data_IF_944125456694
#
_entry.id   IF_944125456694
#
_cell.length_a   1.000
_cell.length_b   1.000
_cell.length_c   1.000
_cell.angle_alpha   90.00
_cell.angle_beta   90.00
_cell.angle_gamma   90.00
#
_symmetry.space_group_name_H-M   'P 1'
#
loop_
_entity.id
_entity.type
_entity.pdbx_description
1 polymer ?
#
# COMPACT_ATOMS: atom_id res chain seq x y z
N UNK A 1 18.46 -15.43 23.39
CA UNK A 1 19.22 -14.40 24.13
C UNK A 1 20.41 -14.04 23.41
N UNK A 2 20.03 -13.19 22.31
CA UNK A 2 21.45 -12.13 22.10
C UNK A 2 20.67 -10.57 21.72
N UNK A 3 21.71 -9.33 22.38
CA UNK A 3 21.34 -7.80 22.23
C UNK A 3 21.92 -8.03 21.48
N UNK A 4 22.08 -6.74 20.33
CA UNK A 4 22.71 -5.76 19.98
C UNK A 4 21.81 -4.72 19.19
N UNK A 5 21.46 -3.31 19.57
CA UNK A 5 21.87 -2.06 20.28
C UNK A 5 22.32 -1.13 18.89
N UNK A 6 21.40 -0.31 18.32
CA UNK A 6 21.49 1.00 18.73
C UNK A 6 22.41 1.81 17.51
N UNK A 7 22.00 3.09 16.79
CA UNK A 7 22.79 4.32 16.71
C UNK A 7 21.28 5.70 15.85
N UNK A 8 21.21 5.98 16.44
CA UNK A 8 22.06 7.46 16.90
C UNK A 8 22.23 8.55 15.91
N UNK A 9 21.36 9.20 15.21
CA UNK A 9 21.73 10.23 15.05
C UNK A 9 20.74 11.58 15.20
N UNK A 10 21.46 12.99 16.07
CA UNK A 10 21.17 13.69 16.75
C UNK A 10 20.93 15.23 16.22
N UNK A 11 19.73 16.13 16.77
CA UNK A 11 19.74 17.01 16.46
C UNK A 11 19.73 18.43 14.93
N UNK A 12 19.17 18.85 14.69
CA UNK A 12 18.42 20.34 15.07
C UNK A 12 17.77 20.50 14.79
N UNK A 13 16.80 21.76 15.50
CA UNK A 13 15.92 22.77 16.02
C UNK A 13 15.80 23.95 15.06
N UNK A 14 14.76 24.60 14.43
CA UNK A 14 14.01 25.65 14.43
C UNK A 14 12.73 26.26 13.79
N UNK A 15 12.33 26.45 14.60
CA UNK A 15 10.66 26.95 14.63
C UNK A 15 10.32 27.69 13.58
N UNK A 16 9.04 27.31 12.98
CA UNK A 16 7.76 28.55 12.76
C UNK A 16 6.48 27.96 13.24
N UNK A 17 6.52 28.36 14.34
CA UNK A 17 4.56 28.59 15.17
C UNK A 17 3.93 29.26 14.16
N UNK A 18 2.30 28.85 13.25
CA UNK A 18 1.13 29.24 13.76
C UNK A 18 0.43 28.27 13.62
N UNK A 19 -0.45 27.92 13.94
CA UNK A 19 -2.20 27.56 14.06
C UNK A 19 -3.06 26.72 12.75
N UNK A 20 -3.21 25.77 12.72
CA UNK A 20 -4.49 24.97 12.61
C UNK A 20 -4.31 23.69 13.23
N UNK A 21 -5.50 23.99 14.12
CA UNK A 21 -6.18 23.02 14.39
C UNK A 21 -5.55 21.62 15.34
N UNK A 22 -5.09 22.11 16.73
CA UNK A 22 -4.58 21.02 17.58
C UNK A 22 -5.23 19.71 17.53
N UNK A 23 -4.77 18.28 16.61
CA UNK A 23 -4.73 17.37 16.71
C UNK A 23 -3.90 16.83 18.15
N UNK A 24 -4.45 15.89 18.81
CA UNK A 24 -3.47 15.59 19.82
C UNK A 24 -1.97 14.61 19.06
N UNK A 25 -0.80 15.03 19.13
CA UNK A 25 0.25 14.75 18.70
C UNK A 25 0.44 13.50 19.96
N UNK A 26 0.01 12.14 19.03
CA UNK A 26 0.60 11.19 20.13
C UNK A 26 1.59 10.74 20.30
N UNK A 27 2.50 11.52 21.79
CA UNK A 27 3.85 11.36 21.89
C UNK A 27 3.69 9.81 22.65
N UNK A 28 2.99 8.66 22.37
CA UNK A 28 3.07 7.43 22.31
C UNK A 28 2.73 6.59 21.54
N UNK A 29 2.80 6.07 20.55
CA UNK A 29 2.16 5.54 19.38
C UNK A 29 1.70 4.24 19.63
N UNK A 30 0.05 4.46 20.36
CA UNK A 30 -0.30 3.32 20.90
C UNK A 30 -0.56 2.27 19.68
N UNK A 31 0.05 1.25 20.07
CA UNK A 31 -0.53 -0.34 19.00
C UNK A 31 -1.65 -0.22 18.59
N UNK A 32 -1.77 -0.40 17.52
CA UNK A 32 -3.38 -0.59 16.99
C UNK A 32 -4.39 -2.10 17.48
N UNK A 33 -5.31 -0.76 18.32
CA UNK A 33 -6.19 -1.70 18.64
C UNK A 33 -6.71 -2.96 17.80
N UNK A 34 -7.28 -4.25 18.56
CA UNK A 34 -7.82 -5.58 17.59
C UNK A 34 -8.90 -5.22 16.76
N UNK A 35 -9.71 -4.46 16.81
CA UNK A 35 -10.65 -3.76 16.32
C UNK A 35 -10.29 -2.81 15.08
N UNK A 36 -9.18 -2.15 15.03
CA UNK A 36 -8.58 -1.41 13.79
C UNK A 36 -7.70 -2.13 12.90
N UNK A 37 -7.13 -3.29 13.64
CA UNK A 37 -6.30 -4.50 13.18
C UNK A 37 -7.61 -5.35 12.34
N UNK A 38 -8.36 -5.63 12.89
CA UNK A 38 -9.51 -6.16 12.01
C UNK A 38 -10.18 -5.26 10.68
N UNK A 39 -10.11 -4.16 10.75
CA UNK A 39 -10.85 -3.50 9.87
C UNK A 39 -9.66 -3.56 8.72
N UNK A 40 -7.92 -3.28 9.24
CA UNK A 40 -7.16 -3.16 8.05
C UNK A 40 -6.99 -4.72 7.31
N UNK A 41 -7.55 -5.60 8.38
CA UNK A 41 -7.06 -6.60 6.94
C UNK A 41 -8.77 -7.13 6.47
N UNK A 42 -9.89 -6.45 6.59
CA UNK A 42 -11.11 -6.58 6.24
C UNK A 42 -11.08 -5.56 4.89
N UNK A 43 -10.14 -4.28 4.57
CA UNK A 43 -10.04 -3.70 3.89
C UNK A 43 -9.04 -4.60 2.83
N UNK A 44 -7.84 -4.91 3.15
CA UNK A 44 -7.07 -5.93 2.42
C UNK A 44 -7.51 -7.06 1.76
N UNK A 45 -8.63 -7.91 2.31
CA UNK A 45 -9.31 -9.20 1.92
C UNK A 45 -9.91 -9.12 0.94
N UNK A 46 -10.62 -7.49 1.01
CA UNK A 46 -11.55 -7.22 -0.05
C UNK A 46 -10.85 -6.81 -1.49
N UNK A 47 -9.59 -6.38 -1.01
CA UNK A 47 -9.12 -5.95 -2.49
C UNK A 47 -8.57 -7.24 -2.83
N UNK A 48 -8.01 -8.26 -2.10
CA UNK A 48 -7.36 -9.01 -3.07
C UNK A 48 -8.57 -10.17 -3.19
N UNK A 49 -9.56 -10.42 -2.53
CA UNK A 49 -11.29 -10.67 -3.11
C UNK A 49 -10.84 -10.63 -4.74
N UNK A 50 -11.50 -8.75 -4.63
CA UNK A 50 -11.64 -8.41 -6.04
C UNK A 50 -10.88 -8.26 -7.35
N UNK A 51 -9.40 -7.72 -6.86
CA UNK A 51 -8.41 -7.81 -7.57
C UNK A 51 -7.19 -8.08 -7.92
N UNK A 52 -6.63 -9.02 -7.02
CA UNK A 52 -5.38 -9.74 -6.86
C UNK A 52 -5.24 -11.06 -7.57
N UNK A 53 -6.78 -12.07 -8.08
CA UNK A 53 -6.70 -12.86 -9.07
C UNK A 53 -6.61 -12.43 -10.55
N UNK A 54 -6.82 -11.38 -10.77
CA UNK A 54 -7.44 -10.82 -12.16
C UNK A 54 -6.00 -10.85 -12.98
N UNK A 55 -6.14 -11.13 -14.49
CA UNK A 55 -5.42 -11.36 -15.21
C UNK A 55 -5.37 -9.97 -15.70
N UNK A 56 -4.23 -9.70 -16.82
CA UNK A 56 -3.90 -8.31 -17.63
C UNK A 56 -5.36 -8.38 -18.34
N UNK A 57 -6.07 -8.98 -18.88
CA UNK A 57 -6.88 -9.24 -19.87
C UNK A 57 -8.42 -8.77 -19.00
N UNK A 58 -8.48 -9.36 -17.90
CA UNK A 58 -9.64 -9.21 -17.30
C UNK A 58 -9.57 -7.54 -16.61
N UNK A 59 -8.31 -7.26 -16.23
CA UNK A 59 -8.13 -5.86 -15.87
C UNK A 59 -8.23 -5.35 -16.99
N UNK A 60 -8.15 -5.46 -18.19
CA UNK A 60 -8.37 -4.14 -19.64
C UNK A 60 -10.10 -4.46 -19.81
N UNK A 61 -10.74 -5.92 -19.46
CA UNK A 61 -12.19 -5.88 -19.85
C UNK A 61 -12.51 -4.79 -19.43
N UNK A 62 -12.40 -4.43 -17.93
CA UNK A 62 -12.80 -4.06 -16.54
C UNK A 62 -12.92 -2.35 -16.46
N UNK A 63 -11.53 -2.16 -16.52
CA UNK A 63 -11.19 -0.84 -16.35
C UNK A 63 -10.87 0.22 -18.20
N UNK A 64 -11.16 -0.97 -19.17
CA UNK A 64 -11.01 -0.36 -20.79
C UNK A 64 -9.41 0.01 -20.59
N UNK A 65 -9.42 0.74 -21.85
CA UNK A 65 -8.00 1.08 -22.20
C UNK A 65 -6.98 1.39 -21.52
N UNK A 66 -5.96 1.01 -21.03
CA UNK A 66 -4.55 2.16 -20.53
C UNK A 66 -4.43 3.21 -21.10
N UNK A 67 -4.03 3.95 -19.62
CA UNK A 67 -3.30 5.11 -20.65
C UNK A 67 -1.73 5.15 -21.04
N UNK A 68 -1.17 3.67 -20.23
CA UNK A 68 0.01 3.16 -20.34
C UNK A 68 0.21 2.06 -20.33
N UNK A 69 1.38 1.15 -20.43
CA UNK A 69 1.50 -0.10 -20.04
C UNK A 69 3.39 -0.05 -20.36
N UNK A 70 4.26 -0.07 -18.70
CA UNK A 70 5.37 -0.93 -19.01
C UNK A 70 5.42 -1.94 -18.71
N UNK A 71 7.16 -2.57 -19.31
CA UNK A 71 7.15 -3.75 -18.95
C UNK A 71 8.63 -3.77 -18.31
N UNK A 72 9.02 -4.24 -16.97
CA UNK A 72 10.13 -4.46 -16.35
C UNK A 72 10.48 -5.54 -16.55
N UNK A 73 11.94 -6.63 -16.55
CA UNK A 73 12.59 -7.50 -16.19
C UNK A 73 13.60 -7.42 -15.03
N UNK A 74 13.12 -8.21 -14.16
CA UNK A 74 13.78 -8.13 -12.37
C UNK A 74 14.52 -9.61 -12.70
N UNK A 75 14.94 -8.96 -11.87
CA UNK A 75 15.73 -10.60 -10.84
C UNK A 75 14.91 -11.32 -9.80
N UNK A 76 15.01 -12.70 -10.06
CA UNK A 76 13.50 -13.58 -9.89
C UNK A 76 14.02 -13.84 -7.83
N UNK A 77 13.14 -12.95 -7.04
CA UNK A 77 12.88 -13.04 -5.74
C UNK A 77 12.19 -14.39 -5.31
N UNK A 78 11.07 -14.61 -6.46
CA UNK A 78 9.86 -15.79 -5.68
C UNK A 78 10.07 -17.11 -6.32
N UNK A 79 10.63 -17.37 -7.45
CA UNK A 79 10.75 -18.67 -8.48
C UNK A 79 11.70 -18.96 -8.38
N UNK A 80 12.32 -20.50 -8.51
CA UNK A 80 13.79 -20.59 -9.17
C UNK A 80 13.90 -20.24 -11.14
N UNK A 81 12.95 -19.24 -11.73
CA UNK A 81 13.75 -19.17 -12.94
C UNK A 81 14.50 -17.96 -13.00
N UNK A 82 14.79 -17.90 -14.11
CA UNK A 82 15.95 -16.34 -14.07
C UNK A 82 15.49 -15.38 -14.23
N UNK A 83 14.49 -15.29 -14.23
CA UNK A 83 14.24 -13.37 -14.47
C UNK A 83 12.43 -13.40 -14.72
N UNK A 84 11.81 -12.45 -13.68
CA UNK A 84 10.16 -12.10 -13.60
C UNK A 84 9.89 -11.08 -14.69
N UNK A 85 9.16 -11.08 -15.12
CA UNK A 85 8.37 -10.24 -16.20
C UNK A 85 7.41 -9.31 -15.10
N UNK A 86 7.66 -8.15 -15.08
CA UNK A 86 6.37 -7.21 -14.45
C UNK A 86 5.33 -6.24 -15.57
N UNK A 87 4.80 -6.25 -15.46
CA UNK A 87 4.02 -5.56 -16.76
C UNK A 87 3.29 -4.42 -15.50
N UNK A 88 3.35 -2.85 -15.39
CA UNK A 88 3.04 -1.86 -15.23
C UNK A 88 2.20 -1.01 -15.42
N UNK A 89 0.64 -1.85 -15.62
CA UNK A 89 -0.48 -1.18 -16.39
C UNK A 89 -1.07 0.18 -15.60
N UNK A 90 -1.44 1.25 -16.02
CA UNK A 90 -1.73 2.78 -15.38
C UNK A 90 -2.78 3.33 -15.75
N UNK A 91 -3.95 3.69 -15.68
CA UNK A 91 -4.92 4.18 -15.84
C UNK A 91 -5.05 5.74 -14.93
N UNK A 92 -6.11 6.41 -15.21
CA UNK A 92 -6.32 7.76 -14.25
C UNK A 92 -6.42 7.79 -13.08
N UNK A 93 -7.04 6.63 -12.63
CA UNK A 93 -7.33 6.54 -11.40
C UNK A 93 -6.83 5.24 -10.58
N UNK A 94 -6.05 4.44 -11.26
CA UNK A 94 -5.77 3.35 -11.02
C UNK A 94 -4.28 2.92 -11.41
N UNK A 95 -3.42 1.77 -10.67
CA UNK A 95 -2.28 1.16 -10.96
C UNK A 95 -2.34 0.00 -11.03
N UNK A 96 -2.08 -0.78 -11.83
CA UNK A 96 -1.78 -2.63 -11.25
C UNK A 96 0.02 -2.81 -11.79
N UNK A 97 0.26 -3.91 -11.11
CA UNK A 97 1.97 -4.14 -10.98
C UNK A 97 1.29 -5.85 -11.13
N UNK A 98 1.30 -6.26 -12.38
CA UNK A 98 1.49 -7.68 -12.74
C UNK A 98 2.63 -8.85 -12.71
N UNK A 99 2.69 -9.31 -11.91
CA UNK A 99 4.10 -10.76 -12.39
C UNK A 99 3.35 -11.53 -13.34
N UNK A 100 4.46 -11.74 -14.31
CA UNK A 100 3.97 -12.85 -15.30
C UNK A 100 5.50 -14.00 -15.14
N UNK A 101 5.02 -15.50 -15.12
CA UNK A 101 5.97 -16.11 -15.51
C UNK A 101 6.99 -16.35 -16.86
N UNK A 102 8.04 -16.26 -17.21
CA UNK A 102 8.83 -16.14 -18.68
C UNK A 102 8.10 -17.39 -19.50
N UNK A 103 7.68 -18.69 -18.79
CA UNK A 103 6.58 -19.41 -19.27
C UNK A 103 5.18 -19.22 -19.58
N UNK A 104 4.22 -17.98 -18.72
CA UNK A 104 3.17 -17.09 -18.95
C UNK A 104 2.87 -18.20 -18.27
N UNK A 105 2.72 -19.76 -17.31
CA UNK A 105 2.11 -20.23 -16.26
C UNK A 105 1.48 -19.83 -15.17
N UNK A 106 2.19 -18.47 -14.77
CA UNK A 106 1.81 -17.92 -13.65
C UNK A 106 1.50 -16.47 -13.76
N UNK A 107 -0.01 -16.05 -13.33
CA UNK A 107 0.05 -14.10 -13.87
C UNK A 107 -1.09 -14.03 -12.55
N UNK A 108 -0.33 -12.94 -11.65
CA UNK A 108 -1.12 -12.27 -10.99
C UNK A 108 -0.47 -10.90 -10.09
N UNK A 109 -1.30 -10.00 -9.31
CA UNK A 109 -1.22 -9.25 -9.41
C UNK A 109 -0.16 -8.45 -8.26
N UNK A 110 0.51 -8.49 -7.61
CA UNK A 110 1.35 -7.47 -6.73
C UNK A 110 0.91 -6.44 -6.13
N UNK A 111 0.84 -5.16 -6.72
CA UNK A 111 0.19 -4.23 -6.52
C UNK A 111 -0.98 -3.57 -7.07
N UNK A 112 -1.82 -3.07 -6.72
CA UNK A 112 -3.36 -2.35 -6.93
C UNK A 112 -2.70 -0.90 -6.50
N UNK A 113 -2.68 -0.16 -6.78
CA UNK A 113 -2.76 1.02 -6.66
C UNK A 113 -4.30 2.27 -6.68
N UNK A 114 -4.68 2.85 -5.52
CA UNK A 114 -5.71 3.99 -6.17
C UNK A 114 -5.36 4.94 -6.14
N UNK A 115 -4.91 5.69 -7.06
CA UNK A 115 -4.30 6.84 -7.65
C UNK A 115 -5.32 8.41 -7.57
N UNK A 116 -6.89 8.15 -7.25
CA UNK A 116 -7.66 9.50 -7.25
C UNK A 116 -8.76 8.56 -6.57
N UNK A 117 -9.42 9.91 -5.84
CA UNK A 117 -10.99 9.32 -5.44
C UNK A 117 -12.05 8.80 -5.80
N UNK A 118 -11.73 9.03 -7.25
CA UNK A 118 -13.10 9.04 -8.61
C UNK A 118 -12.97 7.35 -8.80
N UNK A 119 -13.48 6.57 -7.64
CA UNK A 119 -14.23 5.26 -8.02
C UNK A 119 -14.94 4.56 -7.47
N UNK A 120 -16.28 4.24 -6.74
CA UNK A 120 -17.16 2.26 -7.01
C UNK A 120 -16.27 1.70 -5.61
N UNK A 121 -14.66 1.66 -5.70
CA UNK A 121 -14.74 0.52 -4.91
C UNK A 121 -14.45 0.59 -2.75
N UNK A 122 -16.02 0.52 -2.56
CA UNK A 122 -16.64 1.35 -1.09
C UNK A 122 -15.72 -0.17 -0.41
N UNK A 123 -14.22 0.08 -0.25
CA UNK A 123 -13.49 -0.90 0.56
C UNK A 123 -13.56 -0.49 2.31
N UNK A 124 -14.27 0.81 2.14
CA UNK A 124 -14.48 1.89 3.19
C UNK A 124 -12.87 2.57 3.61
N UNK A 125 -11.99 2.70 2.56
CA UNK A 125 -10.66 3.94 2.27
C UNK A 125 -10.98 4.30 0.86
N UNK A 126 -10.38 5.71 1.04
CA UNK A 126 -10.64 6.25 -0.36
C UNK A 126 -9.13 7.57 -0.18
N UNK A 127 -8.10 7.90 -1.72
CA UNK A 127 -7.35 9.05 -1.75
C UNK A 127 -8.01 9.76 -1.23
N UNK A 128 -7.57 11.26 -0.58
CA UNK A 128 -8.11 12.61 -0.22
C UNK A 128 -8.42 12.65 1.50
N UNK A 129 -8.40 11.32 1.84
CA UNK A 129 -8.69 11.63 4.13
C UNK A 129 -7.49 12.11 4.07
N UNK A 130 -7.62 12.87 5.34
CA UNK A 130 -6.69 12.91 6.20
C UNK A 130 -5.75 12.10 6.98
N UNK A 131 -4.42 11.88 6.94
CA UNK A 131 -3.63 11.17 7.73
C UNK A 131 -3.80 10.68 8.75
N UNK A 132 -4.50 11.95 9.78
CA UNK A 132 -5.17 11.42 11.27
C UNK A 132 -6.20 10.96 11.37
N UNK A 133 -7.40 10.84 10.07
CA UNK A 133 -8.56 9.91 9.83
C UNK A 133 -7.90 8.76 9.50
N UNK A 134 -6.66 8.48 8.60
CA UNK A 134 -6.20 6.95 7.93
C UNK A 134 -5.44 6.33 9.53
N UNK A 135 -4.88 7.42 10.61
CA UNK A 135 -4.38 6.55 11.58
C UNK A 135 -6.08 5.95 12.61
N UNK A 136 -6.60 6.85 12.36
CA UNK A 136 -7.74 6.63 13.39
C UNK A 136 -8.36 5.12 13.16
N UNK A 137 -8.59 5.08 11.34
CA UNK A 137 -9.27 3.68 11.08
C UNK A 137 -8.10 2.61 11.61
N UNK A 138 -6.55 2.82 11.03
CA UNK A 138 -5.76 1.80 11.27
C UNK A 138 -4.66 1.58 12.13
N UNK A 139 -4.72 2.61 13.28
CA UNK A 139 -3.98 3.02 13.89
C UNK A 139 -2.35 3.07 13.63
N UNK A 140 -1.10 3.19 14.40
CA UNK A 140 -0.42 3.69 14.11
C UNK A 140 0.34 2.43 13.18
N UNK A 141 1.00 3.17 12.22
CA UNK A 141 1.60 2.11 10.88
C UNK A 141 2.73 1.51 11.60
N UNK A 142 3.31 0.40 11.37
CA UNK A 142 4.57 -0.28 11.35
C UNK A 142 5.90 0.56 11.23
N UNK A 143 5.32 1.39 10.06
CA UNK A 143 6.28 2.26 9.22
C UNK A 143 6.18 3.48 9.12
N UNK A 144 6.86 4.40 9.50
CA UNK A 144 6.90 6.22 8.75
C UNK A 144 8.17 6.44 7.91
N UNK A 145 7.97 6.50 6.51
CA UNK A 145 9.16 7.36 5.58
C UNK A 145 8.85 7.82 4.73
N UNK A 146 9.50 9.38 4.56
CA UNK A 146 9.10 10.32 3.53
C UNK A 146 7.26 10.36 2.96
N UNK A 147 6.81 10.65 3.88
CA UNK A 147 5.39 10.50 3.37
C UNK A 147 4.78 9.36 3.24
N UNK A 148 5.45 8.22 2.88
CA UNK A 148 4.44 6.98 3.20
C UNK A 148 4.45 6.53 4.41
N UNK A 149 3.19 5.62 4.81
CA UNK A 149 2.85 4.98 5.99
C UNK A 149 2.43 3.46 5.69
N UNK A 150 3.29 2.48 6.40
CA UNK A 150 2.96 1.13 5.89
C UNK A 150 2.74 0.46 7.02
N UNK A 151 1.22 0.03 6.59
CA UNK A 151 0.02 -1.11 7.31
C UNK A 151 0.21 -2.12 6.96
N UNK A 152 0.65 -3.17 7.93
CA UNK A 152 0.95 -4.43 7.71
C UNK A 152 -0.04 -5.53 8.33
N UNK A 153 -0.87 -6.05 7.18
CA UNK A 153 -2.09 -7.29 7.44
C UNK A 153 -1.13 -8.34 8.27
N UNK A 154 -1.77 -8.96 9.39
CA UNK A 154 -1.54 -9.43 10.55
C UNK A 154 -2.05 -10.73 10.16
N UNK A 155 -2.43 -11.02 8.77
CA UNK A 155 -3.46 -11.96 8.46
C UNK A 155 -2.50 -13.52 7.82
N UNK A 156 -3.03 -14.86 7.55
CA UNK A 156 -1.86 -15.76 7.52
C UNK A 156 -1.58 -14.91 6.21
N UNK A 157 -1.75 -14.48 4.63
CA UNK A 157 -1.20 -14.14 4.00
C UNK A 157 -0.54 -13.06 3.85
N UNK A 158 1.12 -12.79 3.90
CA UNK A 158 1.67 -11.82 3.77
C UNK A 158 0.87 -10.31 3.30
N UNK A 159 0.44 -9.42 3.34
CA UNK A 159 -0.73 -8.24 2.39
C UNK A 159 -0.22 -7.09 3.38
N UNK A 160 -0.30 -6.07 2.47
CA UNK A 160 0.03 -4.73 3.40
C UNK A 160 -0.64 -3.84 2.16
N UNK A 161 -0.79 -2.28 3.25
CA UNK A 161 -0.98 -1.16 2.50
C UNK A 161 -0.22 -0.06 2.82
N UNK A 162 0.26 0.51 1.92
CA UNK A 162 1.01 1.70 1.92
C UNK A 162 0.06 2.75 1.24
N UNK A 163 0.25 3.96 2.11
CA UNK A 163 -0.28 5.03 1.70
C UNK A 163 0.48 6.07 1.58
N UNK A 164 0.73 6.78 0.83
CA UNK A 164 1.26 8.07 0.65
C UNK A 164 0.43 9.01 0.74
N UNK A 165 1.44 9.95 1.67
CA UNK A 165 0.41 11.50 2.23
C UNK A 165 1.58 12.63 1.90
N UNK A 166 0.86 13.10 1.29
CA UNK A 166 1.14 14.82 0.96
C UNK A 166 0.20 16.21 1.76
N UNK A 167 0.53 16.35 2.03
CA UNK A 167 0.26 17.85 2.93
C UNK A 167 -1.06 17.64 3.70
N UNK A 168 -0.22 16.30 4.62
CA UNK A 168 -1.13 15.74 5.58
C UNK A 168 -2.50 15.28 4.86
N UNK A 169 -2.64 15.09 3.47
CA UNK A 169 -4.22 14.24 2.72
C UNK A 169 -3.18 13.03 2.12
N UNK A 170 -3.81 12.08 2.16
CA UNK A 170 -3.34 10.81 1.66
C UNK A 170 -3.85 10.86 -0.14
N UNK A 171 -2.74 10.80 -0.72
CA UNK A 171 -2.43 10.86 -2.22
C UNK A 171 -2.84 9.72 -3.12
N UNK A 172 -2.21 8.72 -2.59
CA UNK A 172 -2.48 7.50 -3.16
C UNK A 172 -2.47 6.14 -2.07
N UNK A 173 -3.16 4.72 -2.26
CA UNK A 173 -2.66 3.64 -1.31
C UNK A 173 -2.37 2.74 -2.76
N UNK A 174 -1.56 1.85 -1.77
CA UNK A 174 -1.17 0.61 -2.23
C UNK A 174 -1.23 -0.56 -1.62
N UNK A 175 -2.44 -1.09 -2.52
CA UNK A 175 -2.55 -2.97 -1.65
C UNK A 175 -0.89 -3.63 -2.08
N UNK A 176 -0.25 -4.25 -1.33
CA UNK A 176 0.56 -5.07 -1.28
C UNK A 176 0.15 -6.31 -1.34
N UNK A 177 0.13 -7.85 -2.32
CA UNK A 177 -0.23 -8.84 -2.33
C UNK A 177 1.45 -9.55 -2.33
N UNK A 178 1.42 -10.52 -1.64
CA UNK A 178 2.69 -11.04 -1.71
C UNK A 178 2.05 -12.93 -1.70
N UNK A 179 2.74 -13.69 -2.28
CA UNK A 179 2.44 -14.97 -2.90
C UNK A 179 3.48 -15.91 -2.16
N UNK A 180 3.23 -17.16 -1.31
CA UNK A 180 4.23 -18.26 -1.54
C UNK A 180 4.48 -19.36 -2.64
#
# INVERSE_FOLDING_TARGET
MRLFKFSSVALYLFSLQTLCASYPVIDNPQPASLEQKKQLHTVIEQARTVIAHLTEQEITNRFGSPQSIQTSIEENKYIGETENVFHVIRYNDYQFRIFRSSDSQYEFITHFSILSSNDGLRWGIQTGISEAQLRYLFGTPEFISDGMLVYEDAGEELSGLIAHVQNGKVIQLDFCFYYE
#
